data_IF_294559084271
#
_entry.id   IF_294559084271
#
_cell.length_a   1.000
_cell.length_b   1.000
_cell.length_c   1.000
_cell.angle_alpha   90.00
_cell.angle_beta   90.00
_cell.angle_gamma   90.00
#
_symmetry.space_group_name_H-M   'P 1'
#
loop_
_entity.id
_entity.type
_entity.pdbx_description
1 polymer ?
#
# COMPACT_ATOMS: atom_id res chain seq x y z
N UNK A 1 36.89 -40.38 1.34
CA UNK A 1 36.54 -39.14 1.83
C UNK A 1 35.89 -37.92 0.94
N UNK A 2 34.70 -37.20 1.34
CA UNK A 2 34.39 -36.19 0.27
C UNK A 2 33.95 -36.26 -1.40
N UNK A 3 32.76 -36.58 -1.30
CA UNK A 3 31.54 -36.21 -2.58
C UNK A 3 30.03 -36.23 -1.39
N UNK A 4 30.30 -35.63 -0.23
CA UNK A 4 28.95 -34.82 0.10
C UNK A 4 28.89 -33.12 0.14
N UNK A 5 29.01 -32.82 -1.02
CA UNK A 5 29.04 -31.42 -1.08
C UNK A 5 28.21 -31.51 -2.03
N UNK A 6 27.07 -30.44 -2.41
CA UNK A 6 26.23 -30.35 -3.42
C UNK A 6 24.54 -30.64 -3.53
N UNK A 7 24.01 -31.40 -2.15
CA UNK A 7 22.81 -31.45 -2.05
C UNK A 7 21.99 -30.66 -1.16
N UNK A 8 22.54 -29.12 -1.47
CA UNK A 8 21.86 -28.11 -0.81
C UNK A 8 21.36 -27.22 -1.59
N UNK A 9 21.00 -27.62 -3.10
CA UNK A 9 20.23 -26.56 -4.27
C UNK A 9 18.95 -27.18 -4.58
N UNK A 10 18.30 -27.60 -3.89
CA UNK A 10 16.58 -28.09 -4.14
C UNK A 10 15.97 -27.61 -2.80
N UNK A 11 15.61 -26.26 -2.45
CA UNK A 11 14.88 -25.67 -1.98
C UNK A 11 13.85 -25.99 -2.83
N UNK A 12 12.57 -26.13 -2.88
CA UNK A 12 11.49 -26.12 -3.85
C UNK A 12 10.68 -25.09 -3.57
N UNK A 13 11.11 -23.99 -4.60
CA UNK A 13 9.94 -22.83 -4.69
C UNK A 13 8.77 -22.98 -4.69
N UNK A 14 7.67 -23.76 -3.51
CA UNK A 14 6.64 -24.12 -3.61
C UNK A 14 5.78 -22.72 -3.98
N UNK A 15 4.88 -22.42 -4.86
CA UNK A 15 4.01 -21.55 -5.20
C UNK A 15 2.65 -21.40 -4.11
N UNK A 16 3.05 -21.23 -2.70
CA UNK A 16 1.76 -21.11 -1.76
C UNK A 16 0.92 -20.12 -2.40
N UNK A 17 -0.14 -20.13 -3.64
CA UNK A 17 -1.31 -19.55 -3.13
C UNK A 17 -1.81 -19.26 -1.92
N UNK A 18 -1.58 -18.92 -1.56
CA UNK A 18 -2.49 -18.39 -0.13
C UNK A 18 -3.25 -17.05 -0.04
N UNK A 19 -4.72 -17.52 0.00
CA UNK A 19 -5.75 -16.53 -0.27
C UNK A 19 -5.78 -15.10 1.27
N UNK A 20 -4.61 -14.84 0.57
CA UNK A 20 -4.74 -13.59 1.58
C UNK A 20 -5.94 -12.93 1.82
N UNK A 21 -6.16 -12.78 3.21
CA UNK A 21 -7.23 -11.67 3.46
C UNK A 21 -6.89 -9.98 2.64
N UNK A 22 -7.90 -9.40 1.68
CA UNK A 22 -7.89 -8.86 1.37
C UNK A 22 -7.83 -7.43 1.97
N UNK A 23 -7.24 -6.61 2.99
CA UNK A 23 -6.88 -5.33 3.61
C UNK A 23 -6.52 -4.19 2.58
N UNK A 24 -7.76 -3.21 2.53
CA UNK A 24 -7.69 -2.38 2.16
C UNK A 24 -6.74 -1.30 2.73
N UNK A 25 -7.27 -0.69 3.74
CA UNK A 25 -7.09 0.46 4.57
C UNK A 25 -6.77 0.10 6.19
N UNK A 26 -5.88 0.39 6.93
CA UNK A 26 -5.56 -0.29 8.18
C UNK A 26 -5.01 1.12 8.89
N UNK A 27 -5.09 1.32 10.30
CA UNK A 27 -4.52 2.64 10.95
C UNK A 27 -4.16 1.98 12.41
N UNK A 28 -3.13 1.84 12.76
CA UNK A 28 -2.66 1.79 14.03
C UNK A 28 -1.77 2.25 14.54
N UNK A 29 -0.99 1.78 15.93
CA UNK A 29 -0.17 2.54 16.81
C UNK A 29 1.09 1.33 16.78
N UNK A 30 2.16 2.03 16.82
CA UNK A 30 3.29 1.60 17.20
C UNK A 30 3.50 2.04 18.28
N UNK A 31 4.46 1.05 19.13
CA UNK A 31 5.37 1.36 20.22
C UNK A 31 6.93 0.93 19.65
N UNK A 32 8.05 1.70 19.99
CA UNK A 32 8.80 1.28 20.17
C UNK A 32 9.64 1.70 21.46
N UNK A 33 11.12 1.33 21.67
CA UNK A 33 11.47 1.00 22.68
C UNK A 33 11.30 2.96 23.53
N UNK A 34 11.81 4.09 22.78
CA UNK A 34 11.76 5.14 23.32
C UNK A 34 10.61 5.94 22.70
N UNK A 35 10.02 5.58 21.74
CA UNK A 35 9.02 6.67 20.62
C UNK A 35 7.67 5.75 20.31
N UNK A 36 6.58 6.40 20.45
CA UNK A 36 5.07 5.84 20.68
C UNK A 36 4.85 6.59 18.60
N UNK A 37 4.10 5.81 18.37
CA UNK A 37 3.82 6.00 17.20
C UNK A 37 2.74 5.70 16.26
N UNK A 38 1.63 6.51 15.35
CA UNK A 38 0.60 6.33 15.17
C UNK A 38 0.87 5.56 12.98
N UNK A 39 0.61 4.73 13.07
CA UNK A 39 0.80 4.20 11.09
C UNK A 39 -0.86 4.16 10.55
N UNK A 40 -0.58 4.82 9.61
CA UNK A 40 -1.66 4.34 8.42
C UNK A 40 -1.23 3.25 7.00
N UNK A 41 -1.70 2.40 7.33
CA UNK A 41 -1.46 1.46 6.07
C UNK A 41 -2.63 1.62 4.65
N UNK A 42 -1.94 1.96 3.44
CA UNK A 42 -2.94 1.61 2.37
C UNK A 42 -2.43 0.32 1.84
N UNK A 43 -2.90 -0.32 1.17
CA UNK A 43 -2.59 -1.73 -0.05
C UNK A 43 -2.54 -0.84 -1.49
N UNK A 44 -1.89 -0.92 -1.86
CA UNK A 44 -1.93 -0.66 -3.37
C UNK A 44 -1.96 -1.47 -4.29
N UNK A 45 -1.09 -2.77 -4.57
CA UNK A 45 -1.00 -3.66 -5.41
C UNK A 45 -1.28 -5.17 -4.42
N UNK A 46 -1.20 -6.24 -5.42
CA UNK A 46 -1.46 -7.45 -4.10
C UNK A 46 0.19 -7.58 -3.41
N UNK A 47 -0.07 -7.93 -2.26
CA UNK A 47 1.50 -8.17 -1.90
C UNK A 47 2.29 -6.68 -1.14
N UNK A 48 1.80 -5.51 -1.59
CA UNK A 48 2.54 -4.15 -1.48
C UNK A 48 1.33 -3.37 -0.75
N UNK A 49 1.90 -2.54 0.48
CA UNK A 49 1.25 -1.69 1.54
C UNK A 49 1.80 -0.51 1.26
N UNK A 50 1.50 0.47 1.28
CA UNK A 50 2.01 1.92 1.38
C UNK A 50 2.06 2.26 3.22
N UNK A 51 3.06 2.53 3.75
CA UNK A 51 2.55 3.08 5.21
C UNK A 51 3.13 4.40 5.27
N UNK A 52 2.35 5.15 6.13
CA UNK A 52 2.71 6.89 6.43
C UNK A 52 2.62 6.33 8.19
N UNK A 53 4.05 6.93 8.79
CA UNK A 53 3.76 6.92 10.48
C UNK A 53 4.42 8.31 10.72
N UNK A 54 3.86 8.14 12.20
CA UNK A 54 4.16 9.46 12.96
C UNK A 54 4.57 8.62 14.05
N UNK A 55 6.29 9.18 14.62
CA UNK A 55 6.95 8.68 15.64
C UNK A 55 7.11 9.93 16.57
N UNK A 56 6.82 10.18 18.18
CA UNK A 56 6.75 10.75 18.72
C UNK A 56 7.28 10.17 20.11
N UNK A 57 8.56 10.64 19.93
CA UNK A 57 9.61 10.76 20.98
C UNK A 57 9.15 11.79 21.71
N UNK A 58 10.56 11.35 23.19
CA UNK A 58 10.57 13.17 24.39
C UNK A 58 11.29 14.37 23.65
N UNK A 59 11.90 14.04 22.44
CA UNK A 59 12.51 15.50 22.44
C UNK A 59 12.39 15.21 20.70
N UNK A 60 11.90 14.26 19.77
CA UNK A 60 11.60 14.59 18.76
C UNK A 60 9.82 13.94 17.77
N UNK A 61 9.82 14.70 16.84
CA UNK A 61 8.67 13.88 15.88
C UNK A 61 9.57 13.75 14.67
N UNK A 62 9.38 12.70 14.52
CA UNK A 62 9.68 11.66 13.25
C UNK A 62 8.28 11.53 12.36
N UNK A 63 7.77 11.65 11.11
CA UNK A 63 7.25 11.22 10.20
C UNK A 63 8.10 10.12 8.95
N UNK A 64 7.56 9.17 9.01
CA UNK A 64 8.66 8.14 7.97
C UNK A 64 7.14 7.72 6.71
N UNK A 65 7.10 7.65 5.59
CA UNK A 65 7.12 6.88 4.39
C UNK A 65 7.85 6.01 3.50
N UNK A 66 6.92 4.46 4.04
CA UNK A 66 7.59 3.63 2.92
C UNK A 66 6.63 2.56 2.97
N UNK A 67 6.76 2.24 1.35
CA UNK A 67 5.93 1.27 0.59
C UNK A 67 7.38 -0.10 1.29
N UNK A 68 6.20 -1.29 1.62
CA UNK A 68 6.05 -2.70 2.41
C UNK A 68 5.69 -3.75 1.51
N UNK A 69 6.86 -4.37 1.23
CA UNK A 69 6.28 -5.82 0.53
C UNK A 69 6.12 -7.25 1.31
N UNK A 70 4.77 -8.08 0.95
CA UNK A 70 4.46 -8.95 1.91
C UNK A 70 4.71 -9.97 1.39
N UNK A 71 5.25 -11.10 2.42
CA UNK A 71 5.96 -12.43 1.91
C UNK A 71 4.74 -13.36 3.08
N UNK A 72 3.70 -14.39 2.37
CA UNK A 72 3.12 -15.33 3.67
C UNK A 72 4.26 -16.71 3.71
N UNK A 73 4.39 -16.44 5.08
CA UNK A 73 5.29 -17.87 5.20
C UNK A 73 4.64 -19.30 6.05
N UNK A 74 3.87 -18.21 7.16
CA UNK A 74 2.63 -19.62 7.58
C UNK A 74 1.09 -19.59 7.37
N UNK A 75 0.64 -19.74 6.27
CA UNK A 75 -0.98 -19.34 5.65
C UNK A 75 -1.39 -18.48 5.72
N UNK A 76 -2.44 -18.15 6.19
CA UNK A 76 -2.97 -16.68 6.37
C UNK A 76 -2.65 -16.01 7.45
N UNK A 77 -2.29 -16.41 8.36
CA UNK A 77 -1.99 -15.65 9.51
C UNK A 77 -0.64 -15.31 9.75
N UNK A 78 0.58 -15.71 10.01
CA UNK A 78 1.06 -14.43 9.47
C UNK A 78 2.51 -14.70 8.45
N UNK A 79 2.82 -13.62 8.32
CA UNK A 79 3.63 -12.83 6.72
C UNK A 79 4.49 -12.20 7.44
N UNK A 80 5.37 -12.41 6.85
CA UNK A 80 7.21 -11.34 6.77
C UNK A 80 6.49 -10.76 5.96
N UNK A 81 7.36 -9.07 6.58
CA UNK A 81 7.32 -7.70 5.19
C UNK A 81 8.91 -7.21 5.75
N UNK A 82 8.93 -6.50 4.38
CA UNK A 82 10.41 -5.96 3.88
C UNK A 82 10.06 -4.47 3.32
N UNK A 83 10.35 -3.53 4.11
CA UNK A 83 10.08 -2.25 3.56
C UNK A 83 11.38 -1.31 3.58
N UNK A 84 11.02 -0.46 2.74
CA UNK A 84 12.33 0.31 3.07
C UNK A 84 11.36 2.03 2.30
N UNK A 85 12.33 3.02 2.95
CA UNK A 85 11.37 4.53 2.67
C UNK A 85 12.07 5.39 3.75
N UNK A 86 12.00 6.81 3.86
CA UNK A 86 12.04 7.65 3.95
C UNK A 86 11.71 8.64 5.23
N UNK A 87 12.48 9.08 6.24
CA UNK A 87 12.03 9.73 7.10
C UNK A 87 12.36 11.06 7.42
N UNK A 88 11.35 11.81 7.51
CA UNK A 88 11.82 13.29 7.66
C UNK A 88 11.25 13.74 9.72
N UNK A 89 12.65 13.74 10.33
CA UNK A 89 11.91 14.32 11.75
C UNK A 89 12.30 16.44 12.12
N UNK A 90 11.91 16.22 13.31
CA UNK A 90 12.21 17.70 13.65
C UNK A 90 12.77 17.60 15.29
N UNK A 91 13.78 17.66 15.20
CA UNK A 91 14.66 17.75 16.34
C UNK A 91 14.93 18.93 17.27
N UNK A 92 14.13 18.90 18.63
CA UNK A 92 14.00 20.19 18.98
C UNK A 92 14.92 21.19 19.34
N UNK A 93 15.96 20.84 19.11
CA UNK A 93 17.26 21.28 19.62
C UNK A 93 17.96 21.84 18.32
N UNK A 94 17.57 21.06 17.18
CA UNK A 94 18.65 20.46 16.04
C UNK A 94 18.19 21.11 14.43
N UNK A 95 16.56 20.77 14.95
CA UNK A 95 16.54 21.58 13.39
C UNK A 95 15.42 20.54 12.59
N UNK A 96 14.85 20.30 11.14
CA UNK A 96 14.99 19.33 10.42
C UNK A 96 16.14 18.32 10.21
N UNK A 97 15.73 16.93 10.61
CA UNK A 97 16.34 15.61 10.08
C UNK A 97 15.41 14.86 8.93
N UNK A 98 16.43 14.13 8.42
CA UNK A 98 16.32 13.33 7.18
C UNK A 98 16.88 12.31 6.88
N UNK A 99 16.40 11.03 6.63
CA UNK A 99 17.26 9.95 6.16
C UNK A 99 16.52 8.65 5.81
N UNK A 100 17.19 7.87 5.46
CA UNK A 100 16.30 6.18 4.77
C UNK A 100 16.01 5.46 5.59
N UNK A 101 15.19 4.52 6.15
CA UNK A 101 14.86 3.81 6.70
C UNK A 101 14.52 2.33 6.17
N UNK A 102 14.91 1.65 6.31
CA UNK A 102 14.93 -0.16 6.22
C UNK A 102 14.06 -0.37 7.26
N UNK A 103 12.94 -1.27 6.91
CA UNK A 103 11.94 -2.23 7.94
C UNK A 103 11.64 -3.57 7.81
N UNK A 104 12.14 -4.53 8.29
CA UNK A 104 11.81 -5.66 8.49
C UNK A 104 10.57 -6.36 9.46
N UNK A 105 10.21 -7.20 9.31
CA UNK A 105 9.20 -7.78 10.93
C UNK A 105 8.12 -8.53 10.04
N UNK A 106 7.29 -9.23 11.10
CA UNK A 106 6.77 -10.38 11.25
C UNK A 106 5.33 -9.41 11.24
N UNK A 107 4.14 -9.75 10.78
CA UNK A 107 2.90 -9.51 10.77
C UNK A 107 1.56 -10.41 11.17
N UNK A 108 1.37 -10.84 12.09
CA UNK A 108 0.57 -12.09 12.26
C UNK A 108 -1.01 -10.50 12.15
N UNK A 109 -1.85 -11.51 11.58
CA UNK A 109 -3.43 -11.66 10.74
C UNK A 109 -4.09 -12.50 11.94
N UNK A 110 -4.72 -11.56 12.65
CA UNK A 110 -5.73 -12.63 13.47
C UNK A 110 -6.94 -12.55 12.47
N UNK A 111 -7.54 -14.10 12.49
CA UNK A 111 -8.48 -14.53 11.22
C UNK A 111 -9.97 -14.12 12.30
N UNK A 112 -10.06 -13.70 13.02
CA UNK A 112 -11.67 -14.04 14.15
C UNK A 112 -11.80 -12.18 14.47
N UNK A 113 -11.02 -11.11 14.51
CA UNK A 113 -10.41 -9.74 14.65
C UNK A 113 -9.96 -9.25 13.15
N UNK A 114 -10.71 -8.01 13.39
CA UNK A 114 -9.96 -7.20 11.95
C UNK A 114 -8.97 -6.60 12.93
N UNK A 115 -8.06 -7.38 13.37
CA UNK A 115 -6.88 -6.50 13.88
C UNK A 115 -5.70 -7.27 13.03
N UNK A 116 -4.65 -6.64 12.96
CA UNK A 116 -3.20 -7.47 12.41
C UNK A 116 -1.87 -6.86 13.19
N UNK A 117 -1.66 -7.68 14.64
CA UNK A 117 -0.60 -7.26 15.16
C UNK A 117 1.05 -7.73 14.50
N UNK A 118 1.97 -6.95 14.15
CA UNK A 118 2.92 -6.73 14.05
C UNK A 118 4.43 -6.46 14.52
N UNK A 119 5.44 -7.03 14.67
CA UNK A 119 6.68 -6.91 15.05
C UNK A 119 7.82 -7.11 14.06
N UNK A 120 8.33 -5.66 14.32
CA UNK A 120 9.56 -5.22 13.33
C UNK A 120 10.49 -4.44 13.96
N UNK A 121 11.36 -4.39 13.21
CA UNK A 121 12.99 -3.97 13.50
C UNK A 121 13.11 -2.93 12.59
N UNK A 122 13.74 -1.58 12.68
CA UNK A 122 13.41 -0.44 11.76
C UNK A 122 15.26 -0.12 12.09
N UNK A 123 16.18 -0.76 11.13
CA UNK A 123 17.62 -0.53 10.67
C UNK A 123 17.59 1.59 10.32
N UNK A 124 17.80 2.20 10.57
CA UNK A 124 17.79 3.15 10.71
C UNK A 124 19.17 3.96 9.97
N UNK A 125 19.54 4.15 8.91
CA UNK A 125 21.43 4.79 8.39
C UNK A 125 20.47 6.87 8.32
N UNK A 126 21.16 7.57 9.78
CA UNK A 126 20.97 8.79 9.77
C UNK A 126 22.41 9.38 8.85
N UNK A 127 22.12 10.41 8.24
CA UNK A 127 23.53 10.57 7.51
C UNK A 127 24.35 11.45 8.05
N UNK A 128 23.90 12.04 8.99
CA UNK A 128 24.42 13.28 10.19
C UNK A 128 24.66 12.97 11.72
N UNK A 129 24.73 11.76 12.30
CA UNK A 129 25.21 11.42 13.43
C UNK A 129 26.14 10.57 13.68
N UNK A 130 26.76 10.02 14.89
CA UNK A 130 27.94 9.10 15.42
C UNK A 130 27.49 7.99 15.69
N UNK A 131 26.11 8.03 16.14
CA UNK A 131 24.94 6.45 16.15
C UNK A 131 24.72 5.69 15.02
N UNK A 132 26.10 5.04 14.59
CA UNK A 132 25.89 4.14 13.29
C UNK A 132 24.66 3.06 12.81
N UNK A 133 24.40 2.19 14.26
CA UNK A 133 23.34 1.59 14.65
C UNK A 133 22.73 1.21 15.67
N UNK A 134 21.66 1.64 15.28
CA UNK A 134 20.12 1.41 16.01
C UNK A 134 19.75 0.13 15.58
N UNK A 135 19.22 -0.69 16.40
CA UNK A 135 18.15 -2.28 15.91
C UNK A 135 17.28 -1.78 17.30
N UNK A 136 16.17 -0.77 16.72
CA UNK A 136 15.15 -0.80 17.62
C UNK A 136 14.13 -1.75 17.31
N UNK A 137 14.06 -2.60 18.32
CA UNK A 137 12.53 -3.20 18.09
C UNK A 137 11.52 -2.16 18.44
N UNK A 138 10.12 -2.65 17.50
CA UNK A 138 9.07 -2.09 17.78
C UNK A 138 7.78 -3.20 17.70
N UNK A 139 6.38 -3.15 18.41
CA UNK A 139 5.40 -3.58 18.40
C UNK A 139 4.16 -3.14 17.88
N UNK A 140 4.07 -3.31 16.76
CA UNK A 140 2.36 -2.52 16.69
C UNK A 140 1.22 -3.41 16.20
N UNK A 141 -0.32 -2.47 16.64
CA UNK A 141 -1.20 -3.21 16.48
C UNK A 141 -1.87 -2.43 15.51
N UNK A 142 -2.74 -3.06 14.35
CA UNK A 142 -3.28 -2.40 13.35
C UNK A 142 -4.77 -2.58 13.25
N UNK A 143 -5.88 -1.84 13.37
CA UNK A 143 -7.10 -1.90 13.19
C UNK A 143 -7.92 -2.12 11.46
N UNK A 144 -8.21 -3.05 11.15
CA UNK A 144 -8.51 -2.70 8.92
C UNK A 144 -9.37 -2.35 9.35
N UNK A 145 -9.72 -0.75 8.87
CA UNK A 145 -10.89 0.01 8.74
C UNK A 145 -11.70 -0.69 7.55
N UNK A 146 -10.77 -0.86 6.55
CA UNK A 146 -11.40 -1.30 5.38
C UNK A 146 -11.44 -2.70 4.50
N UNK A 147 -12.10 -3.43 4.36
CA UNK A 147 -11.76 -4.60 3.44
C UNK A 147 -12.09 -4.28 2.36
N UNK A 148 -11.32 -4.34 1.12
CA UNK A 148 -11.60 -4.34 0.03
C UNK A 148 -11.29 -2.71 -1.09
N UNK A 149 -10.50 -2.26 -0.98
CA UNK A 149 -10.00 -0.94 -1.76
C UNK A 149 -10.35 -0.89 -3.21
N UNK A 150 -10.16 -2.11 -3.44
CA UNK A 150 -9.40 -2.47 -5.02
C UNK A 150 -10.52 -2.97 -5.89
N UNK A 151 -11.74 -3.35 -5.39
CA UNK A 151 -13.22 -3.90 -5.99
C UNK A 151 -13.62 -2.71 -6.01
N UNK A 152 -13.92 -2.06 -5.03
CA UNK A 152 -14.57 -0.73 -5.32
C UNK A 152 -13.83 0.68 -6.12
N UNK A 153 -12.51 0.46 -5.93
CA UNK A 153 -11.86 1.84 -7.61
C UNK A 153 -12.25 0.64 -8.88
N UNK A 154 -12.24 -0.57 -9.05
CA UNK A 154 -12.79 -1.23 -10.00
C UNK A 154 -14.02 -0.80 -10.80
N UNK A 155 -14.62 -0.81 -9.46
CA UNK A 155 -16.49 -0.79 -9.90
C UNK A 155 -16.69 0.87 -10.17
N UNK A 156 -16.10 2.04 -9.37
CA UNK A 156 -15.88 3.20 -10.00
C UNK A 156 -15.09 3.33 -11.17
N UNK A 157 -14.10 2.77 -11.55
CA UNK A 157 -13.15 2.97 -12.89
C UNK A 157 -14.41 3.00 -14.13
N UNK A 158 -15.16 1.52 -13.78
CA UNK A 158 -16.09 0.95 -14.33
C UNK A 158 -16.95 2.12 -14.69
N UNK A 159 -17.84 2.36 -14.03
CA UNK A 159 -18.69 3.56 -13.80
C UNK A 159 -18.64 4.71 -14.55
N UNK A 160 -17.32 4.93 -14.57
CA UNK A 160 -16.50 6.16 -15.32
C UNK A 160 -16.42 6.03 -16.47
N UNK A 161 -15.81 4.98 -17.03
CA UNK A 161 -15.84 4.60 -18.34
C UNK A 161 -17.47 4.38 -18.74
N UNK A 162 -18.42 3.86 -18.07
CA UNK A 162 -19.86 3.48 -18.95
C UNK A 162 -20.20 5.02 -19.10
N UNK A 163 -19.92 5.79 -18.12
CA UNK A 163 -20.48 7.16 -17.82
C UNK A 163 -19.96 7.82 -19.56
N UNK A 164 -18.83 7.79 -19.44
CA UNK A 164 -17.85 8.84 -20.99
C UNK A 164 -18.48 8.04 -22.14
N UNK A 165 -18.82 6.47 -22.70
CA UNK A 165 -19.02 5.95 -23.56
C UNK A 165 -20.74 6.36 -23.58
N UNK A 166 -21.31 6.58 -22.50
CA UNK A 166 -23.06 6.63 -22.34
C UNK A 166 -22.90 8.21 -23.18
N UNK A 167 -21.88 9.35 -22.91
CA UNK A 167 -22.12 10.45 -23.07
C UNK A 167 -21.78 10.72 -24.98
N UNK A 168 -20.62 9.93 -24.87
CA UNK A 168 -20.11 10.07 -26.42
C UNK A 168 -21.71 9.35 -27.48
N UNK A 169 -22.28 8.44 -26.67
CA UNK A 169 -23.76 7.57 -27.96
C UNK A 169 -24.31 8.94 -27.77
N UNK A 170 -24.45 9.71 -27.02
CA UNK A 170 -25.89 11.13 -26.82
C UNK A 170 -25.43 11.89 -27.93
N UNK A 171 -24.00 12.56 -27.51
CA UNK A 171 -23.51 13.39 -28.98
C UNK A 171 -23.22 12.91 -29.83
N UNK A 172 -23.40 11.38 -30.52
CA UNK A 172 -23.18 11.03 -31.97
C UNK A 172 -25.18 10.99 -32.23
N UNK A 173 -25.80 10.27 -31.63
CA UNK A 173 -27.16 10.29 -31.57
C UNK A 173 -27.89 12.02 -31.91
N UNK A 174 -27.08 13.01 -31.18
CA UNK A 174 -27.43 14.12 -31.68
C UNK A 174 -27.16 14.35 -33.37
N UNK A 175 -25.91 14.28 -33.26
CA UNK A 175 -25.10 14.73 -35.16
C UNK A 175 -25.89 13.49 -35.74
N UNK A 176 -26.47 12.62 -35.12
CA UNK A 176 -27.00 11.90 -36.73
C UNK A 176 -28.54 11.96 -36.60
N UNK A 177 -29.09 12.84 -35.71
CA UNK A 177 -30.49 13.25 -35.69
C UNK A 177 -30.95 15.07 -36.45
N UNK A 178 -29.64 15.70 -36.12
CA UNK A 178 -29.49 16.90 -36.90
C UNK A 178 -28.75 16.66 -38.60
N UNK A 179 -28.49 15.55 -38.81
CA UNK A 179 -27.89 15.35 -40.02
C UNK A 179 -29.21 14.83 -41.13
N UNK A 180 -30.00 13.89 -39.74
CA UNK A 180 -31.58 13.75 -40.41
C UNK A 180 -32.90 14.54 -40.46
N UNK A 181 -32.55 15.72 -39.80
CA UNK A 181 -33.00 16.88 -39.84
C UNK A 181 -33.05 17.35 -41.31
N UNK A 182 -31.35 18.02 -41.66
CA UNK A 182 -30.83 18.73 -42.64
C UNK A 182 -31.38 18.42 -43.91
N UNK A 183 -31.10 16.87 -43.62
CA UNK A 183 -31.90 15.95 -44.78
C UNK A 183 -33.20 16.20 -45.43
N UNK A 184 -34.15 16.14 -44.42
CA UNK A 184 -35.40 16.10 -44.26
C UNK A 184 -35.81 17.68 -45.14
N UNK A 185 -34.65 18.93 -44.41
CA UNK A 185 -35.66 20.26 -45.00
C UNK A 185 -34.91 20.01 -46.48
N UNK A 186 -33.98 19.77 -46.63
CA UNK A 186 -33.08 20.26 -48.20
C UNK A 186 -34.63 19.52 -49.03
N UNK A 187 -34.47 18.20 -48.72
CA UNK A 187 -35.53 16.84 -49.93
C UNK A 187 -37.09 17.49 -49.95
N UNK A 188 -37.08 18.33 -48.81
CA UNK A 188 -38.66 18.94 -48.95
C UNK A 188 -38.34 20.47 -49.71
N UNK A 189 -37.40 21.46 -49.91
CA UNK A 189 -37.40 22.48 -50.48
C UNK A 189 -37.13 21.81 -51.88
N UNK A 190 -36.34 20.98 -52.58
CA UNK A 190 -35.91 20.50 -53.93
C UNK A 190 -37.13 20.06 -54.47
N UNK A 191 -38.81 19.90 -53.83
CA UNK A 191 -39.80 19.36 -54.28
C UNK A 191 -40.92 20.41 -53.98
N UNK A 192 -40.65 21.62 -54.37
CA UNK A 192 -41.45 23.03 -54.40
C UNK A 192 -41.27 23.32 -55.35
#
# INVERSE_FOLDING_TARGET
>A
MRAILFLFFLIPFLPFTASSQKYGTAAGIRFGEKQFGISLRQQIIKQTTAELMVEFGADEVQATLLPKYHINIIGKGLNLYLGVGAHVGNLKDFGMTYGVDMMAGLELKLPAIPITISADFKPAYHFQHEDWFALPGAFSIHYVISKDTREKRKKVRAKKKRRKERRKLREERREKRQEWFDKTLNQKEDNK
#
